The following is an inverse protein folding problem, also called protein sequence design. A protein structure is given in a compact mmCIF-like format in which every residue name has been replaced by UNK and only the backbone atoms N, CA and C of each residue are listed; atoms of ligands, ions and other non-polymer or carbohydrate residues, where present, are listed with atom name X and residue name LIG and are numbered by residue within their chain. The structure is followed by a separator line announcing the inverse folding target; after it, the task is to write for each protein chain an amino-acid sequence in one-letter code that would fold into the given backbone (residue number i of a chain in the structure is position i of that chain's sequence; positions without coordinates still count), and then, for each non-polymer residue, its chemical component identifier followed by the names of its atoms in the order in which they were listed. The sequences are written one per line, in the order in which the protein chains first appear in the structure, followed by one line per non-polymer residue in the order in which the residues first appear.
data_IF_869503161703
#
_entry.id   IF_869503161703
#
_cell.length_a   1.000
_cell.length_b   1.000
_cell.length_c   1.000
_cell.angle_alpha   90.00
_cell.angle_beta   90.00
_cell.angle_gamma   90.00
#
_symmetry.space_group_name_H-M   'P 1'
#
loop_
_entity.id
_entity.type
_entity.pdbx_description
1 polymer ?
#
# COMPACT_ATOMS: atom_id res chain seq x y z
N UNK A 1 8.58 -1.79 -24.00
CA UNK A 1 9.87 -0.90 -23.62
C UNK A 1 10.07 -2.02 -22.18
N UNK A 2 10.67 -2.75 -21.62
CA UNK A 2 10.46 -3.67 -20.31
C UNK A 2 10.21 -2.58 -19.07
N UNK A 3 10.88 -1.49 -19.20
CA UNK A 3 11.30 -0.50 -17.72
C UNK A 3 9.81 0.38 -18.03
N UNK A 4 8.94 0.13 -18.87
CA UNK A 4 7.70 1.05 -18.71
C UNK A 4 6.82 0.48 -19.99
N UNK A 5 6.20 -0.80 -19.08
CA UNK A 5 5.34 -1.74 -19.53
C UNK A 5 3.76 -1.13 -19.70
N UNK A 6 3.55 -0.07 -18.94
CA UNK A 6 2.39 0.45 -19.23
C UNK A 6 1.92 1.62 -20.15
N UNK A 7 3.25 2.40 -20.68
CA UNK A 7 3.32 3.20 -21.78
C UNK A 7 3.29 2.42 -23.25
N UNK A 8 4.17 1.19 -23.30
CA UNK A 8 4.04 0.38 -23.77
C UNK A 8 2.62 0.24 -24.47
N UNK A 9 1.72 -0.57 -23.54
CA UNK A 9 0.67 -1.10 -23.72
C UNK A 9 -0.55 -0.07 -24.05
N UNK A 10 -0.16 1.03 -23.60
CA UNK A 10 -0.77 2.53 -24.58
C UNK A 10 -0.80 2.31 -25.75
N UNK A 11 0.57 2.47 -26.25
CA UNK A 11 0.97 2.69 -28.00
C UNK A 11 0.34 0.79 -28.51
N UNK A 12 -0.02 -0.17 -28.06
CA UNK A 12 -0.21 -0.79 -28.47
C UNK A 12 -1.79 -0.83 -28.55
N UNK A 13 -2.85 -0.39 -27.67
CA UNK A 13 -4.01 -0.32 -27.55
C UNK A 13 -4.32 0.96 -29.06
N UNK A 14 -3.29 2.15 -28.74
CA UNK A 14 -3.95 2.68 -30.07
C UNK A 14 -3.74 2.54 -31.51
N UNK A 15 -2.74 1.37 -31.72
CA UNK A 15 -2.65 0.92 -32.53
C UNK A 15 -3.94 -0.49 -33.41
N UNK A 16 -4.23 -1.25 -32.07
CA UNK A 16 -4.42 -2.49 -32.44
C UNK A 16 -6.09 -2.42 -31.99
N UNK A 17 -6.56 -1.58 -31.28
CA UNK A 17 -7.37 -0.89 -30.27
C UNK A 17 -7.98 -1.40 -29.03
N UNK A 18 -9.60 -1.05 -28.25
CA UNK A 18 -9.88 -1.13 -27.31
C UNK A 18 -9.67 -2.50 -26.26
N UNK A 19 -9.45 -3.37 -26.47
CA UNK A 19 -8.70 -4.79 -26.34
C UNK A 19 -8.06 -5.69 -27.48
N UNK A 20 -7.10 -6.21 -26.94
CA UNK A 20 -5.80 -6.75 -27.15
C UNK A 20 -5.52 -8.02 -26.11
N UNK A 21 -4.79 -9.21 -26.81
CA UNK A 21 -4.52 -10.27 -25.99
C UNK A 21 -2.89 -10.15 -26.50
N UNK A 22 -1.80 -10.37 -24.69
CA UNK A 22 -0.33 -10.31 -25.34
C UNK A 22 -0.16 -12.31 -24.30
N UNK A 23 0.28 -12.92 -25.33
CA UNK A 23 1.20 -13.95 -25.10
C UNK A 23 2.10 -13.93 -24.51
N UNK A 24 2.80 -14.59 -23.35
CA UNK A 24 4.30 -14.12 -23.10
C UNK A 24 4.45 -15.67 -22.83
N UNK A 25 5.85 -16.61 -22.71
CA UNK A 25 6.29 -17.79 -22.27
C UNK A 25 5.31 -18.86 -21.00
N UNK A 26 4.76 -17.92 -20.13
CA UNK A 26 4.06 -18.60 -18.88
C UNK A 26 2.68 -17.78 -18.83
N UNK A 27 2.11 -17.11 -19.60
CA UNK A 27 1.19 -16.05 -19.23
C UNK A 27 0.13 -15.52 -20.09
N UNK A 28 -1.15 -15.44 -20.19
CA UNK A 28 -1.79 -14.63 -21.13
C UNK A 28 -1.93 -13.20 -20.39
N UNK A 29 -1.86 -12.41 -21.10
CA UNK A 29 -2.49 -10.82 -20.51
C UNK A 29 -3.43 -10.70 -21.18
N UNK A 30 -4.35 -9.90 -20.81
CA UNK A 30 -5.95 -9.48 -21.62
C UNK A 30 -5.55 -7.73 -21.49
N UNK A 31 -5.22 -7.11 -21.61
CA UNK A 31 -5.57 -5.62 -21.75
C UNK A 31 -6.80 -4.94 -22.39
N UNK A 32 -7.59 -4.04 -21.34
CA UNK A 32 -8.52 -3.34 -22.20
C UNK A 32 -8.96 -2.28 -21.60
N UNK A 33 -9.16 -0.83 -22.94
CA UNK A 33 -8.25 -0.01 -22.81
C UNK A 33 -9.70 0.99 -23.00
N UNK A 34 -10.80 0.53 -23.90
CA UNK A 34 -12.09 1.21 -24.61
C UNK A 34 -12.94 1.16 -23.37
N UNK A 35 -13.60 2.25 -22.91
CA UNK A 35 -14.62 2.73 -21.84
C UNK A 35 -15.80 2.11 -22.23
N UNK A 36 -16.33 1.40 -23.02
CA UNK A 36 -17.61 0.62 -22.97
C UNK A 36 -17.21 -0.79 -22.37
N UNK A 37 -15.79 -1.50 -22.78
CA UNK A 37 -15.77 -2.82 -22.14
C UNK A 37 -15.12 -2.92 -20.95
N UNK A 38 -14.51 -1.59 -20.96
CA UNK A 38 -14.05 -1.11 -19.29
C UNK A 38 -15.76 -1.42 -18.29
N UNK A 39 -16.42 -0.34 -19.13
CA UNK A 39 -17.64 -0.68 -17.83
C UNK A 39 -18.29 -1.75 -17.90
N UNK A 40 -17.83 -2.85 -18.74
CA UNK A 40 -18.75 -4.64 -18.77
C UNK A 40 -17.79 -5.41 -17.71
N UNK A 41 -16.46 -4.81 -17.73
CA UNK A 41 -15.38 -5.62 -16.81
C UNK A 41 -15.97 -4.97 -15.38
N UNK A 42 -16.39 -3.83 -15.33
CA UNK A 42 -16.53 -3.22 -14.00
C UNK A 42 -18.04 -4.06 -13.27
N UNK A 43 -18.67 -4.72 -13.86
CA UNK A 43 -19.95 -5.83 -13.70
C UNK A 43 -19.70 -6.80 -12.71
N UNK A 44 -19.70 -6.58 -11.07
CA UNK A 44 -19.19 -7.16 -10.02
C UNK A 44 -19.81 -8.55 -10.05
N UNK A 45 -21.24 -8.78 -10.81
CA UNK A 45 -21.78 -10.01 -11.38
C UNK A 45 -21.42 -10.90 -12.17
N UNK A 46 -20.67 -10.28 -12.97
CA UNK A 46 -19.58 -11.23 -13.74
C UNK A 46 -18.19 -11.55 -13.83
N UNK A 47 -17.45 -10.59 -13.08
CA UNK A 47 -16.09 -10.70 -12.70
C UNK A 47 -16.33 -9.66 -11.44
N UNK A 48 -14.56 -10.15 -10.94
CA UNK A 48 -14.44 -9.91 -9.81
C UNK A 48 -12.79 -9.35 -9.54
N UNK A 49 -12.00 -9.15 -8.85
CA UNK A 49 -10.84 -8.03 -8.31
C UNK A 49 -9.87 -9.87 -8.35
N UNK A 50 -9.04 -9.87 -9.25
CA UNK A 50 -7.70 -10.38 -9.49
C UNK A 50 -6.87 -9.90 -8.53
N UNK A 51 -6.41 -10.83 -7.76
CA UNK A 51 -5.25 -10.82 -7.05
C UNK A 51 -3.60 -11.57 -7.75
N UNK A 52 -3.72 -11.90 -8.79
CA UNK A 52 -2.95 -12.15 -9.56
C UNK A 52 -1.31 -11.54 -10.19
N UNK A 53 -0.47 -11.96 -10.17
CA UNK A 53 0.79 -11.16 -10.90
C UNK A 53 1.15 -10.48 -9.78
N UNK A 54 1.19 -8.65 -9.95
CA UNK A 54 1.68 -8.25 -8.68
C UNK A 54 1.60 -8.18 -7.60
N UNK A 55 -0.13 -7.97 -7.20
CA UNK A 55 -0.48 -8.28 -5.98
C UNK A 55 -0.03 -9.58 -5.48
N UNK A 56 -0.03 -10.79 -5.83
CA UNK A 56 0.25 -12.27 -5.43
C UNK A 56 1.72 -12.33 -4.66
N UNK A 57 2.64 -11.21 -5.12
CA UNK A 57 3.82 -10.84 -4.84
C UNK A 57 4.18 -9.89 -3.84
N UNK A 58 3.09 -9.11 -3.51
CA UNK A 58 3.21 -7.94 -2.60
C UNK A 58 1.93 -8.75 -1.14
N UNK A 59 1.14 -9.62 -1.76
CA UNK A 59 0.53 -10.61 -0.44
C UNK A 59 1.46 -11.07 0.58
N UNK A 60 2.73 -11.33 -0.11
CA UNK A 60 3.81 -12.00 1.12
C UNK A 60 3.89 -11.35 2.19
N UNK A 61 3.62 -9.71 2.37
CA UNK A 61 4.38 -9.19 3.68
C UNK A 61 3.11 -8.13 3.91
N UNK A 62 1.59 -7.69 2.84
CA UNK A 62 0.79 -7.40 2.92
C UNK A 62 -0.50 -8.33 3.28
N UNK A 63 -0.35 -9.49 3.05
CA UNK A 63 -0.74 -10.74 3.97
C UNK A 63 -2.62 -10.74 3.48
N UNK A 64 -3.54 -10.91 3.98
CA UNK A 64 -4.96 -11.05 3.60
C UNK A 64 -5.33 -9.21 4.26
N UNK A 65 -4.65 -8.36 3.97
CA UNK A 65 -5.44 -6.78 4.51
C UNK A 65 -6.16 -6.72 3.05
N UNK A 66 -6.66 -5.81 3.06
CA UNK A 66 -7.89 -5.29 1.84
C UNK A 66 -7.16 -5.02 0.85
N UNK A 67 -5.95 -4.77 0.44
CA UNK A 67 -5.40 -4.31 -0.88
C UNK A 67 -5.24 -5.80 -1.81
N UNK A 68 -4.80 -6.95 -0.39
CA UNK A 68 -4.08 -8.24 -1.33
C UNK A 68 -5.22 -9.13 -1.10
N UNK A 69 -6.06 -9.19 -0.57
CA UNK A 69 -7.02 -10.19 -0.43
C UNK A 69 -7.89 -10.23 -1.74
N UNK A 70 -8.48 -11.46 -1.54
CA UNK A 70 -9.52 -11.80 -2.78
C UNK A 70 -11.12 -11.49 -1.71
N UNK A 71 -12.29 -10.78 -2.90
CA UNK A 71 -13.35 -10.77 -2.24
C UNK A 71 -13.76 -11.97 -1.37
N UNK A 72 -13.71 -13.02 -1.85
CA UNK A 72 -14.61 -14.32 -1.23
C UNK A 72 -13.93 -14.40 0.15
N UNK A 73 -12.83 -13.92 0.44
CA UNK A 73 -12.00 -14.40 1.71
C UNK A 73 -12.93 -13.58 2.92
N UNK A 74 -12.95 -13.89 4.52
CA UNK A 74 -13.73 -13.59 5.28
C UNK A 74 -13.13 -12.18 6.07
N UNK A 75 -11.95 -12.60 5.85
CA UNK A 75 -10.82 -11.03 6.40
C UNK A 75 -11.19 -9.74 5.47
N UNK A 76 -11.35 -9.80 4.20
CA UNK A 76 -11.63 -8.56 3.02
C UNK A 76 -13.14 -8.06 3.81
N UNK A 77 -14.07 -9.31 4.13
CA UNK A 77 -15.57 -8.49 4.03
C UNK A 77 -15.39 -7.64 5.88
N UNK A 78 -14.91 -8.86 6.63
CA UNK A 78 -14.80 -8.28 8.06
C UNK A 78 -14.07 -6.54 8.13
N UNK A 79 -12.59 -6.62 7.24
CA UNK A 79 -11.81 -5.47 7.70
C UNK A 79 -12.54 -4.66 6.52
N UNK A 80 -13.39 -4.82 5.62
CA UNK A 80 -13.67 -3.91 4.85
C UNK A 80 -15.23 -3.34 6.02
N UNK A 81 -15.41 -4.07 6.25
CA UNK A 81 -17.14 -3.72 6.74
C UNK A 81 -16.84 -2.39 8.14
N UNK A 82 -15.75 -3.00 8.73
CA UNK A 82 -14.74 -2.11 9.99
C UNK A 82 -14.27 -1.04 9.25
N UNK A 83 -13.78 -0.93 8.85
CA UNK A 83 -12.84 -0.09 8.11
C UNK A 83 -13.60 1.37 6.80
N UNK A 84 -14.44 0.97 6.42
CA UNK A 84 -14.84 1.54 5.24
C UNK A 84 -15.64 3.23 6.21
N UNK A 85 -16.18 3.06 7.18
CA UNK A 85 -16.32 4.07 7.85
C UNK A 85 -15.16 5.62 8.05
N UNK A 86 -14.46 5.04 8.76
CA UNK A 86 -13.43 5.59 8.87
C UNK A 86 -12.54 6.44 7.35
N UNK A 87 -12.74 5.68 6.29
CA UNK A 87 -12.87 6.70 4.99
C UNK A 87 -13.62 7.58 4.47
N UNK A 88 -14.77 7.69 5.09
CA UNK A 88 -15.99 8.82 5.05
C UNK A 88 -15.43 10.24 4.96
N UNK A 89 -16.21 10.84 4.14
CA UNK A 89 -15.78 12.23 4.12
C UNK A 89 -16.07 13.01 5.19
N UNK A 90 -16.86 12.69 6.15
CA UNK A 90 -17.02 13.01 7.72
C UNK A 90 -15.93 12.85 8.49
N UNK A 91 -15.10 11.68 8.48
CA UNK A 91 -13.83 10.88 8.90
C UNK A 91 -13.14 12.23 8.54
N UNK A 92 -12.47 12.30 7.57
CA UNK A 92 -11.68 13.04 6.85
C UNK A 92 -11.40 14.63 8.01
N UNK A 93 -12.10 15.23 8.75
CA UNK A 93 -12.76 16.20 9.80
C UNK A 93 -12.01 15.51 10.91
N UNK A 94 -11.64 14.70 11.09
CA UNK A 94 -10.96 14.24 11.98
C UNK A 94 -9.43 14.02 12.06
N UNK A 95 -8.98 13.65 10.53
CA UNK A 95 -7.77 13.36 10.19
C UNK A 95 -6.83 15.13 9.70
N UNK A 96 -7.79 16.08 9.69
CA UNK A 96 -7.52 17.40 8.41
C UNK A 96 -6.50 17.90 9.49
N UNK A 97 -6.61 18.02 10.96
CA UNK A 97 -5.73 18.76 11.72
C UNK A 97 -4.18 17.83 11.79
N UNK A 98 -3.84 16.74 11.60
CA UNK A 98 -2.59 15.90 11.59
C UNK A 98 -2.24 15.62 10.22
N UNK A 99 -3.10 16.04 9.21
CA UNK A 99 -2.69 16.79 7.74
C UNK A 99 -1.56 17.90 7.50
N UNK A 100 -2.71 18.58 8.17
CA UNK A 100 -2.34 20.23 8.41
C UNK A 100 -0.55 20.56 9.08
N UNK A 101 -0.41 19.65 9.91
CA UNK A 101 0.70 19.72 10.51
C UNK A 101 1.93 19.39 9.79
N UNK A 102 1.55 18.15 8.88
CA UNK A 102 3.00 17.46 7.99
C UNK A 102 2.84 18.53 6.62
N UNK A 103 1.81 19.18 6.39
CA UNK A 103 1.83 19.84 5.27
C UNK A 103 2.68 21.29 5.97
N UNK A 104 2.38 21.85 6.92
CA UNK A 104 3.24 22.68 7.41
C UNK A 104 4.52 22.77 7.60
N UNK A 105 5.02 21.34 7.57
CA UNK A 105 7.01 20.46 7.72
C UNK A 105 7.11 20.92 6.40
N UNK A 106 6.37 19.99 5.17
CA UNK A 106 7.24 20.23 4.07
C UNK A 106 7.23 21.82 3.43
N UNK A 107 5.74 22.94 4.06
CA UNK A 107 6.05 24.11 3.49
C UNK A 107 6.94 24.62 3.78
N UNK A 108 7.50 24.59 5.43
CA UNK A 108 8.70 25.22 6.09
C UNK A 108 9.71 24.56 5.76
N UNK A 109 10.18 23.48 5.02
CA UNK A 109 11.55 22.86 4.82
C UNK A 109 11.63 23.71 3.34
N UNK A 110 10.14 23.43 2.46
CA UNK A 110 11.09 24.10 1.43
C UNK A 110 11.41 26.04 1.56
N UNK A 111 10.76 26.73 2.29
CA UNK A 111 10.80 27.86 2.46
C UNK A 111 11.88 28.33 2.98
N UNK A 112 12.94 27.10 3.90
CA UNK A 112 14.40 27.30 4.10
C UNK A 112 15.42 26.94 3.12
N UNK A 113 15.11 26.83 1.86
CA UNK A 113 16.03 26.56 0.72
C UNK A 113 17.03 27.52 0.51
N UNK A 114 18.22 27.78 0.04
CA UNK A 114 18.71 28.42 -0.28
C UNK A 114 18.64 28.22 -1.51
N UNK A 115 18.98 29.83 -2.05
CA UNK A 115 18.78 30.25 -3.64
C UNK A 115 19.25 29.57 -4.58
N UNK A 116 20.15 28.46 -4.43
CA UNK A 116 20.78 27.35 -5.54
C UNK A 116 20.17 25.82 -4.97
N UNK A 117 19.55 25.94 -3.98
CA UNK A 117 18.96 24.70 -3.71
C UNK A 117 17.48 24.09 -4.63
N UNK A 118 17.65 22.96 -4.84
CA UNK A 118 16.13 22.74 -5.71
C UNK A 118 15.23 21.43 -4.70
N UNK A 119 14.23 21.58 -5.43
CA UNK A 119 13.23 20.55 -4.47
C UNK A 119 13.18 19.54 -5.42
N UNK A 120 13.44 18.29 -4.45
CA UNK A 120 13.08 16.56 -5.15
C UNK A 120 11.83 16.84 -4.77
N UNK A 121 10.89 16.64 -5.68
CA UNK A 121 9.31 16.70 -5.33
C UNK A 121 8.94 15.22 -5.16
N UNK A 122 9.11 14.27 -5.76
CA UNK A 122 8.85 12.68 -5.84
C UNK A 122 9.31 12.66 -4.30
N UNK A 123 10.18 12.55 -4.04
CA UNK A 123 10.93 12.35 -2.49
C UNK A 123 10.37 12.79 -1.48
N UNK A 124 9.47 14.29 -1.40
CA UNK A 124 9.40 14.92 -0.73
C UNK A 124 8.10 14.79 -0.51
N UNK A 125 7.24 14.64 -1.58
CA UNK A 125 5.84 14.04 -1.15
C UNK A 125 5.86 12.64 -0.76
N UNK A 126 6.25 11.41 -0.89
CA UNK A 126 7.03 10.27 -0.59
C UNK A 126 7.15 10.35 1.16
N UNK A 127 7.86 11.72 1.49
CA UNK A 127 8.31 12.07 3.01
C UNK A 127 7.06 12.35 3.33
N UNK A 128 5.98 13.18 3.00
CA UNK A 128 4.78 13.55 3.42
C UNK A 128 3.94 12.90 3.71
N UNK A 129 3.35 12.22 2.56
CA UNK A 129 2.86 10.78 1.94
C UNK A 129 2.69 9.63 3.70
N UNK A 130 3.73 9.40 3.58
CA UNK A 130 4.18 8.32 4.96
C UNK A 130 4.21 8.76 6.15
N UNK A 131 4.64 10.18 6.11
CA UNK A 131 4.32 10.49 7.76
C UNK A 131 2.68 10.43 8.05
N UNK A 132 2.05 10.88 7.19
CA UNK A 132 0.44 11.43 7.09
C UNK A 132 0.11 10.48 7.61
N UNK A 133 0.62 9.07 6.86
CA UNK A 133 -0.29 8.18 6.62
C UNK A 133 0.19 6.90 8.09
N UNK A 134 1.50 7.49 8.79
CA UNK A 134 1.66 7.54 9.81
C UNK A 134 0.89 8.01 11.20
N UNK A 135 0.73 9.14 10.69
CA UNK A 135 0.42 9.74 12.23
C UNK A 135 -1.25 9.29 11.62
N UNK A 136 -1.76 9.80 10.88
CA UNK A 136 -3.71 9.66 10.89
C UNK A 136 -3.84 8.20 10.99
N UNK A 137 -3.09 7.15 10.63
CA UNK A 137 -3.07 5.71 10.87
C UNK A 137 -2.96 5.57 12.03
N UNK A 138 -1.81 5.68 12.73
CA UNK A 138 -1.31 4.65 13.90
C UNK A 138 -0.93 5.90 14.61
N UNK A 139 -1.28 7.21 14.96
CA UNK A 139 -0.76 8.13 16.18
C UNK A 139 1.43 8.02 15.31
N UNK A 140 1.80 7.54 14.77
CA UNK A 140 3.14 7.24 14.53
C UNK A 140 3.83 8.47 13.86
N UNK A 141 4.89 9.01 14.34
CA UNK A 141 5.97 10.06 13.62
C UNK A 141 6.98 9.28 13.42
N UNK A 142 6.97 9.18 11.95
CA UNK A 142 8.25 8.60 11.04
C UNK A 142 9.47 9.48 11.34
N UNK A 143 8.94 10.48 11.15
CA UNK A 143 9.79 12.03 11.61
C UNK A 143 10.72 12.40 9.84
N UNK A 144 10.08 12.14 8.75
CA UNK A 144 10.85 11.81 7.66
C UNK A 144 11.73 13.16 7.13
N UNK A 145 10.97 14.87 7.35
CA UNK A 145 11.59 15.65 7.05
C UNK A 145 12.58 16.41 8.19
N UNK A 146 12.96 14.93 9.01
CA UNK A 146 13.71 15.88 9.91
C UNK A 146 15.32 14.84 9.62
N UNK A 147 15.20 13.56 8.79
CA UNK A 147 16.65 12.51 8.91
C UNK A 147 16.73 12.98 6.85
N UNK A 148 17.92 12.85 6.82
CA UNK A 148 18.75 12.56 5.35
C UNK A 148 18.63 11.19 5.19
N UNK A 149 18.30 9.81 5.71
CA UNK A 149 18.07 8.75 5.35
C UNK A 149 16.99 8.31 5.59
N UNK A 150 15.51 7.55 4.96
CA UNK A 150 14.44 6.68 5.30
C UNK A 150 14.15 6.69 6.72
N UNK A 151 13.44 6.63 7.66
CA UNK A 151 13.20 5.77 8.85
C UNK A 151 13.36 4.36 8.25
N UNK A 152 14.15 3.32 8.64
CA UNK A 152 14.24 1.76 8.63
C UNK A 152 12.80 1.32 7.77
N UNK A 153 11.39 1.53 8.07
CA UNK A 153 10.46 0.51 7.54
C UNK A 153 9.91 1.45 6.78
N UNK A 154 10.46 2.82 6.00
CA UNK A 154 10.16 3.78 4.55
C UNK A 154 11.14 2.44 3.99
N UNK A 155 12.41 1.97 4.23
CA UNK A 155 13.49 1.52 3.56
C UNK A 155 12.89 0.61 3.25
N UNK A 156 13.03 -0.46 3.88
CA UNK A 156 12.61 -1.74 3.94
C UNK A 156 11.16 -2.25 2.89
N UNK A 157 10.11 -1.18 3.57
CA UNK A 157 8.48 -1.21 2.35
C UNK A 157 8.98 -1.06 0.99
N UNK A 158 10.20 0.27 0.58
CA UNK A 158 10.47 0.48 -0.50
C UNK A 158 11.33 -0.59 -1.29
N UNK A 159 12.00 -0.90 -0.76
CA UNK A 159 12.89 -2.49 -1.07
C UNK A 159 12.08 -3.73 -1.20
N UNK A 160 10.87 -3.67 -0.31
CA UNK A 160 9.95 -5.40 -0.42
C UNK A 160 8.75 -4.84 -1.34
N UNK A 161 8.54 -3.38 -2.04
CA UNK A 161 7.50 -3.49 -3.23
C UNK A 161 8.57 -3.42 -4.50
N UNK A 162 10.04 -3.04 -4.24
CA UNK A 162 10.89 -3.06 -5.68
C UNK A 162 10.89 -5.03 -5.86
N UNK A 163 11.53 -5.27 -4.37
CA UNK A 163 11.47 -6.73 -5.11
C UNK A 163 10.48 -7.44 -5.47
N UNK A 164 9.08 -7.15 -4.72
CA UNK A 164 7.92 -7.38 -5.68
C UNK A 164 7.56 -7.39 -6.90
N UNK A 165 7.92 -6.28 -7.47
CA UNK A 165 7.74 -6.07 -8.98
C UNK A 165 9.00 -6.95 -9.63
N UNK A 166 9.93 -6.69 -9.15
CA UNK A 166 11.24 -7.99 -9.97
C UNK A 166 11.04 -8.83 -9.91
N UNK A 167 10.25 -9.72 -8.66
CA UNK A 167 10.14 -11.14 -9.20
C UNK A 167 9.19 -11.35 -10.52
N UNK A 168 8.28 -10.37 -10.60
CA UNK A 168 7.24 -10.92 -12.36
C UNK A 168 8.05 -10.60 -13.48
N UNK A 169 9.27 -10.18 -13.27
CA UNK A 169 10.19 -9.96 -14.38
C UNK A 169 10.98 -11.25 -14.64
N UNK A 170 11.12 -12.14 -13.63
CA UNK A 170 12.33 -13.26 -13.39
C UNK A 170 11.58 -14.57 -14.29
N UNK A 171 12.74 -14.90 -14.75
CA UNK A 171 12.56 -16.58 -14.74
C UNK A 171 12.54 -17.23 -14.05
N UNK A 172 12.40 -18.58 -13.36
CA UNK A 172 12.22 -19.88 -13.00
C UNK A 172 13.75 -19.90 -11.99
N UNK A 173 14.57 -20.10 -13.25
CA UNK A 173 15.98 -20.32 -12.86
C UNK A 173 17.09 -18.89 -12.02
N UNK A 174 16.65 -18.35 -12.54
CA UNK A 174 17.24 -17.09 -11.57
C UNK A 174 17.12 -16.66 -9.80
N UNK A 175 15.59 -16.69 -10.03
CA UNK A 175 14.87 -17.03 -8.62
C UNK A 175 15.24 -17.61 -7.70
N UNK A 176 15.71 -18.99 -8.31
CA UNK A 176 16.36 -20.32 -6.95
C UNK A 176 17.79 -19.67 -6.98
N UNK A 177 18.50 -18.95 -7.38
CA UNK A 177 20.06 -18.34 -7.43
C UNK A 177 20.23 -17.24 -6.46
N UNK A 178 19.04 -16.04 -6.15
CA UNK A 178 18.87 -15.22 -5.66
C UNK A 178 18.71 -15.35 -4.17
N UNK A 179 19.88 -16.28 -3.28
CA UNK A 179 19.77 -16.32 -1.82
C UNK A 179 19.77 -15.21 -1.19
N UNK A 180 20.29 -14.12 -1.63
CA UNK A 180 21.21 -13.56 -0.83
C UNK A 180 19.75 -12.44 -0.77
N UNK A 181 19.13 -12.06 -2.14
CA UNK A 181 17.87 -11.27 -2.04
C UNK A 181 16.24 -11.56 -1.45
N UNK A 182 16.41 -13.10 -1.64
CA UNK A 182 15.37 -13.72 -0.53
C UNK A 182 15.97 -13.65 0.48
N UNK A 183 16.49 -13.86 1.49
CA UNK A 183 16.87 -13.09 2.88
C UNK A 183 16.78 -11.60 3.04
N UNK A 184 17.34 -10.37 2.30
CA UNK A 184 16.96 -9.61 3.01
C UNK A 184 15.30 -9.06 2.44
N UNK A 185 14.67 -9.70 1.58
CA UNK A 185 13.31 -9.76 1.68
C UNK A 185 12.57 -9.95 2.82
N UNK A 186 13.11 -10.95 3.32
CA UNK A 186 12.58 -11.59 4.77
C UNK A 186 12.92 -10.84 5.66
N UNK A 187 14.00 -9.95 5.68
CA UNK A 187 14.46 -9.20 6.75
C UNK A 187 13.70 -7.57 6.86
N UNK A 188 13.16 -7.64 5.54
CA UNK A 188 12.88 -5.98 5.36
C UNK A 188 11.39 -6.29 5.88
N UNK A 189 10.44 -7.83 5.64
CA UNK A 189 9.36 -7.98 6.06
C UNK A 189 9.38 -7.78 7.51
N UNK A 190 10.13 -8.57 7.87
CA UNK A 190 10.70 -9.09 9.64
C UNK A 190 10.25 -7.76 10.15
N UNK A 191 11.19 -6.56 10.03
CA UNK A 191 11.15 -5.08 9.71
C UNK A 191 9.91 -4.51 10.18
N UNK A 192 9.35 -4.86 9.30
CA UNK A 192 7.93 -4.11 8.85
C UNK A 192 7.08 -4.61 9.96
N UNK A 193 7.27 -5.85 9.88
CA UNK A 193 6.33 -6.65 10.96
C UNK A 193 6.83 -6.02 12.90
N UNK A 194 7.83 -5.96 12.89
CA UNK A 194 8.28 -6.04 14.22
C UNK A 194 8.03 -4.66 14.58
N UNK A 195 8.08 -3.60 13.95
CA UNK A 195 7.30 -1.88 14.11
C UNK A 195 5.82 -1.57 14.35
N UNK A 196 5.02 -2.86 13.36
CA UNK A 196 3.61 -2.24 13.28
C UNK A 196 2.91 -3.24 14.57
N UNK A 197 3.65 -4.08 15.07
CA UNK A 197 3.24 -5.41 16.09
C UNK A 197 3.86 -4.36 17.65
N UNK A 198 5.15 -3.33 17.68
CA UNK A 198 5.25 -2.65 18.49
C UNK A 198 3.86 -1.37 18.75
N UNK A 199 3.57 -0.68 17.65
CA UNK A 199 3.22 0.13 17.71
C UNK A 199 1.66 -0.65 18.30
N UNK A 200 1.14 -1.84 17.79
CA UNK A 200 -0.22 -2.21 18.22
C UNK A 200 -0.01 -2.71 19.94
N UNK A 201 1.09 -3.04 20.23
CA UNK A 201 1.35 -3.50 21.98
C UNK A 201 1.13 -2.15 22.61
N UNK A 202 1.97 -0.97 22.15
CA UNK A 202 2.05 -0.17 22.87
C UNK A 202 0.40 0.72 22.96
N UNK A 203 -0.47 0.54 21.82
CA UNK A 203 -1.52 0.92 21.81
C UNK A 203 -2.70 0.10 23.10
N UNK A 204 -2.53 -1.07 22.82
CA UNK A 204 -3.04 -2.27 23.84
C UNK A 204 -2.53 -1.83 25.18
N UNK A 205 -0.96 -1.36 25.64
CA UNK A 205 -0.95 -1.17 27.23
C UNK A 205 -1.14 -0.32 27.79
N UNK A 206 -0.96 0.98 26.62
CA UNK A 206 -1.51 2.55 26.93
C UNK A 206 -2.89 2.64 27.52
N UNK A 207 -3.99 2.02 27.35
CA UNK A 207 -4.98 2.52 27.38
C UNK A 207 -5.85 3.72 26.73
N UNK A 208 -5.21 4.41 26.26
CA UNK A 208 -5.71 5.24 25.14
C UNK A 208 -6.66 5.02 24.24
N UNK A 209 -7.96 4.83 24.43
CA UNK A 209 -8.98 4.47 23.42
C UNK A 209 -9.58 5.33 23.30
N UNK A 210 -9.32 6.85 23.44
CA UNK A 210 -9.58 7.83 23.09
C UNK A 210 -9.23 8.17 22.24
N UNK A 211 -8.27 7.89 20.87
CA UNK A 211 -7.47 8.34 20.06
C UNK A 211 -8.68 7.76 18.81
N UNK A 212 -8.87 8.83 17.78
CA UNK A 212 -9.88 8.77 16.56
C UNK A 212 -9.13 8.49 15.43
N UNK A 213 -7.87 7.35 15.59
CA UNK A 213 -7.31 7.01 14.63
C UNK A 213 -7.68 6.09 13.80
N UNK A 214 -7.18 5.33 12.61
CA UNK A 214 -7.65 4.26 12.11
C UNK A 214 -7.33 2.80 13.17
N UNK A 215 -6.19 3.19 13.68
CA UNK A 215 -5.61 1.53 14.66
C UNK A 215 -6.76 1.68 15.94
N UNK A 216 -7.19 2.51 16.69
CA UNK A 216 -8.22 2.71 17.51
C UNK A 216 -9.32 1.99 16.98
N UNK A 217 -9.98 1.96 15.47
CA UNK A 217 -10.88 1.84 15.00
C UNK A 217 -10.52 0.20 14.81
N UNK A 218 -9.47 -0.31 14.38
CA UNK A 218 -9.32 -1.78 14.04
C UNK A 218 -9.16 -2.66 15.41
N UNK A 219 -8.95 -1.73 16.79
CA UNK A 219 -9.06 -2.54 17.56
C UNK A 219 -9.92 -2.69 18.47
N UNK A 220 -11.04 -1.72 18.16
CA UNK A 220 -12.10 -1.39 19.08
C UNK A 220 -13.62 -1.89 18.64
N UNK A 221 -13.87 -1.59 17.38
CA UNK A 221 -15.14 -1.70 16.32
C UNK A 221 -15.56 -3.52 16.29
N UNK A 222 -16.20 -3.62 15.79
CA UNK A 222 -16.77 -5.15 15.56
C UNK A 222 -17.47 -5.13 14.60
N UNK A 223 -16.97 -5.91 13.19
CA UNK A 223 -17.74 -6.02 12.32
C UNK A 223 -19.35 -6.29 12.60
N UNK A 224 -20.37 -5.47 11.91
CA UNK A 224 -21.89 -5.34 12.07
C UNK A 224 -22.39 -6.73 11.61
N UNK A 225 -22.07 -7.05 10.46
CA UNK A 225 -22.38 -8.71 10.14
C UNK A 225 -22.17 -9.87 11.24
N UNK A 226 -20.89 -10.04 11.77
CA UNK A 226 -20.49 -11.72 11.95
C UNK A 226 -20.27 -11.11 13.71
N UNK A 227 -20.24 -9.81 14.26
CA UNK A 227 -19.94 -9.48 15.14
C UNK A 227 -18.29 -9.85 16.00
N UNK A 228 -17.49 -9.92 15.35
CA UNK A 228 -15.98 -10.35 15.51
C UNK A 228 -15.06 -9.04 15.20
N UNK A 229 -13.96 -9.16 15.84
CA UNK A 229 -13.12 -8.03 15.48
C UNK A 229 -12.14 -8.78 14.70
N UNK A 230 -10.98 -7.59 14.38
CA UNK A 230 -9.86 -7.89 13.72
C UNK A 230 -8.97 -8.32 14.70
N UNK A 231 -8.34 -9.31 14.32
CA UNK A 231 -7.38 -9.98 14.84
C UNK A 231 -5.81 -9.08 14.68
N UNK A 232 -4.90 -8.83 15.29
CA UNK A 232 -3.63 -8.39 15.71
C UNK A 232 -2.47 -8.50 14.19
N UNK A 233 -2.90 -10.21 13.68
CA UNK A 233 -2.34 -10.25 12.03
C UNK A 233 -2.57 -9.91 11.21
N UNK A 234 -4.08 -9.57 11.27
CA UNK A 234 -4.83 -8.79 10.28
C UNK A 234 -4.62 -7.46 10.29
N UNK A 235 -4.65 -6.98 11.13
CA UNK A 235 -4.41 -5.58 11.82
C UNK A 235 -3.08 -5.16 11.27
N UNK A 236 -1.81 -5.79 11.42
CA UNK A 236 -0.56 -5.84 11.15
C UNK A 236 -0.22 -5.42 9.51
#
# INVERSE_FOLDING_TARGET
DKDKPTLSFIKIAEEYGPIFQIQTLSDTIIVVSGHELVAEVCDETRFDKSIEGALAKVRAFAGDGLFTSETHEPNWKKAHNILMPTFSQRAMKDYHAMMVDLAVQLVQKWARLNPNESVDVPEDMTRLTLDTIGLCGFNYRFNSFYRETPHPFITSMSRALDEAMHQLQRLDIEDKLMWRTKRQFQHDIQSMFSLVDNIIAERKSSGNQEENDLLSRMLNVQDPETGEKLDDENIR
#
